data_IF_432776231629
#
_entry.id   IF_432776231629
#
_cell.length_a   1.000
_cell.length_b   1.000
_cell.length_c   1.000
_cell.angle_alpha   90.00
_cell.angle_beta   90.00
_cell.angle_gamma   90.00
#
_symmetry.space_group_name_H-M   'P 1'
#
loop_
_entity.id
_entity.type
_entity.pdbx_description
1 polymer ?
#
# COMPACT_ATOMS: atom_id res chain seq x y z
N UNK A 1 -12.69 -20.29 7.42
CA UNK A 1 -11.95 -19.98 8.33
C UNK A 1 -10.81 -19.25 8.00
N UNK A 2 -10.05 -19.22 8.34
CA UNK A 2 -7.98 -18.72 8.07
C UNK A 2 -8.41 -18.30 6.12
N UNK A 3 -8.93 -19.04 6.00
CA UNK A 3 -7.97 -19.15 4.40
C UNK A 3 -8.94 -17.62 4.32
N UNK A 4 -10.38 -17.42 4.24
CA UNK A 4 -11.21 -16.27 4.18
C UNK A 4 -10.38 -14.91 4.29
N UNK A 5 -9.41 -14.95 5.41
CA UNK A 5 -9.05 -13.46 6.11
C UNK A 5 -7.86 -13.79 5.34
N UNK A 6 -6.74 -14.76 4.86
CA UNK A 6 -6.01 -15.14 4.08
C UNK A 6 -5.91 -14.41 2.60
N UNK A 7 -7.22 -14.37 2.09
CA UNK A 7 -7.73 -14.21 1.05
C UNK A 7 -7.99 -12.64 0.62
N UNK A 8 -8.62 -12.34 1.89
CA UNK A 8 -8.83 -10.62 1.77
C UNK A 8 -7.51 -10.01 2.06
N UNK A 9 -6.73 -10.59 3.12
CA UNK A 9 -5.44 -10.06 3.15
C UNK A 9 -4.73 -10.14 1.84
N UNK A 10 -5.04 -11.13 1.06
CA UNK A 10 -4.44 -11.51 -0.34
C UNK A 10 -4.67 -10.46 -1.48
N UNK A 11 -5.93 -10.47 -1.61
CA UNK A 11 -6.24 -9.43 -2.22
C UNK A 11 -5.98 -7.70 -2.35
N UNK A 12 -6.16 -7.31 -0.69
CA UNK A 12 -5.37 -5.72 -0.30
C UNK A 12 -3.69 -6.13 -1.04
N UNK A 13 -3.28 -6.70 -0.73
CA UNK A 13 -1.44 -7.30 -1.09
C UNK A 13 -1.59 -6.49 -2.32
N UNK A 14 -2.18 -7.57 -3.43
CA UNK A 14 -2.14 -7.38 -4.64
C UNK A 14 -2.27 -6.11 -5.41
N UNK A 15 -3.79 -5.69 -4.81
CA UNK A 15 -4.07 -4.29 -4.68
C UNK A 15 -2.43 -3.23 -4.93
N UNK A 16 -1.93 -3.58 -3.80
CA UNK A 16 -0.74 -2.69 -3.11
C UNK A 16 0.09 -3.03 -4.62
N UNK A 17 0.60 -4.27 -4.51
CA UNK A 17 1.43 -4.74 -5.68
C UNK A 17 1.35 -4.48 -7.20
N UNK A 18 0.44 -4.18 -7.78
CA UNK A 18 -0.07 -3.52 -8.97
C UNK A 18 -0.61 -2.58 -8.88
N UNK A 19 -1.00 -1.50 -7.77
CA UNK A 19 -1.01 -0.31 -7.79
C UNK A 19 -0.41 0.81 -7.60
N UNK A 20 0.46 0.40 -6.77
CA UNK A 20 1.41 1.57 -6.41
C UNK A 20 2.39 1.80 -7.44
N UNK A 21 2.50 0.31 -8.61
CA UNK A 21 3.50 -0.09 -9.73
C UNK A 21 2.91 1.38 -10.96
N UNK A 22 1.45 1.56 -10.63
CA UNK A 22 0.81 2.49 -11.63
C UNK A 22 1.18 4.03 -11.12
N UNK A 23 0.94 4.90 -12.27
CA UNK A 23 1.22 5.95 -12.57
C UNK A 23 0.39 6.51 -11.79
N UNK A 24 -0.98 6.48 -11.63
CA UNK A 24 -1.94 6.53 -10.97
C UNK A 24 -1.88 6.55 -9.66
N UNK A 25 -1.48 5.12 -9.55
CA UNK A 25 -1.45 4.51 -7.28
C UNK A 25 -2.19 3.98 -7.16
N UNK A 26 -2.64 3.82 -6.00
CA UNK A 26 -4.25 3.32 -5.14
C UNK A 26 -4.67 4.40 -4.83
N UNK A 27 -6.02 3.63 -4.67
CA UNK A 27 -7.45 4.83 -4.10
C UNK A 27 -6.60 4.37 -2.48
N UNK A 28 -6.44 4.94 -1.47
CA UNK A 28 -6.29 5.06 -0.24
C UNK A 28 -7.69 4.39 0.44
N UNK A 29 -9.01 5.37 0.24
CA UNK A 29 -10.53 4.21 0.27
C UNK A 29 -10.62 3.12 -0.40
N UNK A 30 -10.52 2.64 -1.26
CA UNK A 30 -10.50 1.03 -2.11
C UNK A 30 -9.51 0.43 -1.31
N UNK A 31 -8.56 0.86 -0.65
CA UNK A 31 -7.53 -0.69 -0.16
C UNK A 31 -8.38 -0.42 1.29
N UNK A 32 -8.63 0.43 1.94
CA UNK A 32 -9.60 0.22 2.76
C UNK A 32 -10.59 -0.26 3.27
N UNK A 33 -11.57 -0.31 2.06
CA UNK A 33 -12.58 -1.12 2.24
C UNK A 33 -12.35 -2.53 1.77
N UNK A 34 -11.32 -2.79 0.84
CA UNK A 34 -10.15 -4.27 0.45
C UNK A 34 -9.99 -5.08 1.59
N UNK A 35 -9.01 -4.18 2.41
CA UNK A 35 -8.46 -5.08 4.05
C UNK A 35 -9.41 -4.68 4.97
N UNK A 36 -10.05 -3.66 5.24
CA UNK A 36 -11.19 -3.72 6.44
C UNK A 36 -10.42 -2.32 7.02
N UNK A 37 -9.30 -2.37 6.48
CA UNK A 37 -8.72 -0.93 7.76
C UNK A 37 -7.71 -0.52 7.07
N UNK A 38 -7.33 0.77 7.08
CA UNK A 38 -6.29 1.44 6.66
C UNK A 38 -5.14 1.10 6.53
N UNK A 39 -4.14 1.71 5.58
CA UNK A 39 -2.67 1.52 5.97
C UNK A 39 -2.21 2.35 7.26
N UNK A 40 -0.93 1.80 7.27
CA UNK A 40 -0.24 1.94 9.00
C UNK A 40 0.19 3.19 8.22
N UNK A 41 -0.63 4.53 8.53
CA UNK A 41 -0.42 5.91 8.64
C UNK A 41 1.08 6.29 9.04
N UNK A 42 1.80 6.00 10.14
CA UNK A 42 3.54 6.03 9.80
C UNK A 42 4.04 5.83 9.40
N UNK A 43 3.94 4.53 8.89
CA UNK A 43 4.97 4.08 7.74
C UNK A 43 4.41 4.98 6.34
N UNK A 44 3.38 5.14 6.45
CA UNK A 44 3.10 5.96 4.63
C UNK A 44 4.69 7.26 4.97
N UNK A 45 4.31 7.80 6.43
CA UNK A 45 4.58 9.10 6.69
C UNK A 45 6.52 8.83 6.52
N UNK A 46 6.62 7.46 7.03
CA UNK A 46 7.91 7.49 6.98
C UNK A 46 8.37 7.21 5.60
N UNK A 47 7.72 6.48 4.96
CA UNK A 47 7.82 6.15 3.46
C UNK A 47 8.09 7.42 2.61
N UNK A 48 7.31 8.26 2.86
CA UNK A 48 7.25 9.32 1.89
C UNK A 48 8.40 10.42 2.19
N UNK A 49 8.75 10.76 3.66
CA UNK A 49 10.12 11.14 3.91
C UNK A 49 11.31 10.81 3.21
N UNK A 50 11.05 9.54 2.89
CA UNK A 50 12.10 9.07 2.51
C UNK A 50 12.10 8.74 0.88
N UNK A 51 11.14 9.62 0.24
CA UNK A 51 10.95 9.76 -1.30
C UNK A 51 10.71 8.30 -1.76
N UNK A 52 10.29 7.36 -0.88
CA UNK A 52 9.53 6.16 -1.51
C UNK A 52 8.35 6.27 -2.08
N UNK A 53 7.33 6.90 -1.50
CA UNK A 53 6.43 7.39 -2.02
C UNK A 53 5.42 8.48 -1.62
N UNK A 54 4.90 8.41 -3.02
CA UNK A 54 4.38 10.02 -3.26
C UNK A 54 2.51 10.16 -2.54
N UNK A 55 1.82 10.81 -1.84
CA UNK A 55 0.35 10.34 -1.60
C UNK A 55 0.00 11.73 -2.12
N UNK A 56 -1.38 11.93 -2.59
CA UNK A 56 -1.87 12.92 -3.38
C UNK A 56 -3.01 13.08 -3.33
N UNK A 57 -3.91 13.08 -2.35
CA UNK A 57 -5.35 13.61 -2.24
C UNK A 57 -5.54 12.35 -1.67
N UNK A 58 -5.84 11.45 -2.19
CA UNK A 58 -6.67 10.48 -1.70
C UNK A 58 -5.86 9.13 -2.39
N UNK A 59 -5.19 9.34 -3.12
CA UNK A 59 -4.12 8.20 -3.87
C UNK A 59 -2.72 8.37 -3.13
N UNK A 60 -2.22 7.24 -3.31
CA UNK A 60 -0.27 6.61 -2.86
C UNK A 60 0.13 6.01 -4.26
N UNK A 61 1.04 6.30 -4.12
CA UNK A 61 1.92 5.70 -5.47
C UNK A 61 3.30 5.50 -4.71
N UNK A 62 4.31 4.32 -5.44
CA UNK A 62 5.22 4.38 -5.48
C UNK A 62 6.18 5.22 -6.42
N UNK A 63 7.29 5.82 -5.43
CA UNK A 63 7.94 6.42 -6.74
C UNK A 63 8.85 5.13 -7.17
N UNK A 64 10.12 5.97 -7.75
CA UNK A 64 11.03 4.86 -8.80
C UNK A 64 11.94 4.22 -7.88
N UNK A 65 11.99 4.84 -6.75
CA UNK A 65 12.79 4.60 -5.71
C UNK A 65 12.16 3.46 -5.05
N UNK A 66 11.02 4.16 -5.05
CA UNK A 66 10.34 2.91 -3.61
C UNK A 66 9.70 1.69 -4.64
N UNK A 67 9.42 2.02 -5.96
CA UNK A 67 9.15 0.82 -6.89
C UNK A 67 10.74 -0.49 -6.64
N UNK A 68 11.99 -0.06 -7.01
CA UNK A 68 13.16 -0.52 -6.44
C UNK A 68 12.91 -1.53 -5.31
N UNK A 69 11.82 -0.77 -4.22
CA UNK A 69 12.15 -1.65 -2.70
C UNK A 69 10.90 -2.29 -2.54
N UNK A 70 9.86 -2.08 -3.34
CA UNK A 70 8.32 -2.49 -3.28
C UNK A 70 8.04 -3.40 -2.48
N UNK A 71 8.55 -4.73 -2.07
CA UNK A 71 8.63 -5.35 -1.34
C UNK A 71 8.21 -4.75 0.14
N UNK A 72 9.58 -4.33 0.64
CA UNK A 72 9.56 -3.70 2.03
C UNK A 72 8.57 -2.71 1.95
N UNK A 73 8.08 -1.92 1.10
CA UNK A 73 7.29 -0.63 1.05
C UNK A 73 6.13 -1.54 1.30
N UNK A 74 5.20 -2.16 0.76
CA UNK A 74 4.21 -3.15 1.07
C UNK A 74 3.74 -3.50 2.41
N UNK A 75 5.54 -4.58 3.42
CA UNK A 75 5.40 -5.06 4.48
C UNK A 75 5.70 -3.57 5.31
N UNK A 76 5.87 -2.71 5.27
CA UNK A 76 5.77 -1.53 6.12
C UNK A 76 4.42 -1.35 6.16
N UNK A 77 3.89 -1.16 4.89
CA UNK A 77 2.70 -0.29 5.02
C UNK A 77 1.03 -1.29 5.39
N UNK A 78 1.57 -2.27 5.26
CA UNK A 78 0.71 -3.54 6.47
C UNK A 78 0.87 -4.18 7.40
N UNK A 79 2.25 -3.60 8.28
CA UNK A 79 2.32 -4.04 9.20
C UNK A 79 1.67 -2.95 10.11
N UNK A 80 0.92 -3.69 11.60
CA UNK A 80 -0.25 -2.97 12.50
C UNK A 80 0.39 -2.23 13.42
#
# INVERSE_FOLDING_TARGET
KSAQQIDRTAQATEYLLMGLRIKDGIDLERFENLAGAPLNIEAQTSLEDMGLLIRSDKSLKATRAGTAVLNSVISSLLEA
#
